data_IF_844207826893
#
_entry.id   IF_844207826893
#
_cell.length_a   1.000
_cell.length_b   1.000
_cell.length_c   1.000
_cell.angle_alpha   90.00
_cell.angle_beta   90.00
_cell.angle_gamma   90.00
#
_symmetry.space_group_name_H-M   'P 1'
#
loop_
_entity.id
_entity.type
_entity.pdbx_description
1 polymer ?
#
# COMPACT_ATOMS: atom_id res chain seq x y z
N UNK A 1 21.04 -22.95 21.46
CA UNK A 1 21.57 -24.63 21.25
C UNK A 1 20.36 -24.86 22.88
N UNK A 2 20.55 -24.62 23.97
CA UNK A 2 19.69 -24.92 25.09
C UNK A 2 17.99 -24.66 25.24
N UNK A 3 17.33 -23.80 24.27
CA UNK A 3 15.75 -23.34 24.26
C UNK A 3 15.35 -24.49 23.50
N UNK A 4 16.43 -25.00 22.46
CA UNK A 4 15.29 -25.84 21.13
C UNK A 4 15.22 -27.34 22.35
N UNK A 5 16.77 -27.70 23.07
CA UNK A 5 16.76 -28.85 23.70
C UNK A 5 16.20 -29.00 24.89
N UNK A 6 15.74 -27.77 25.48
CA UNK A 6 14.86 -27.61 26.60
C UNK A 6 13.65 -27.95 26.18
N UNK A 7 12.86 -27.40 25.02
CA UNK A 7 11.52 -27.46 24.05
C UNK A 7 11.29 -29.08 24.08
N UNK A 8 12.36 -29.61 23.61
CA UNK A 8 12.11 -31.35 23.20
C UNK A 8 12.28 -32.20 24.54
N UNK A 9 13.21 -31.69 25.14
CA UNK A 9 14.02 -32.90 26.22
C UNK A 9 13.20 -32.43 27.72
N UNK A 10 12.84 -31.37 27.92
CA UNK A 10 12.41 -31.34 29.45
C UNK A 10 11.10 -30.93 29.16
N UNK A 11 10.37 -30.10 28.51
CA UNK A 11 9.38 -29.77 27.78
C UNK A 11 8.36 -30.77 27.31
N UNK A 12 9.34 -31.23 26.55
CA UNK A 12 8.48 -32.47 25.81
C UNK A 12 7.12 -32.20 24.56
N UNK A 13 7.50 -31.00 24.25
CA UNK A 13 6.61 -30.46 22.92
C UNK A 13 5.98 -31.37 21.83
N UNK A 14 5.19 -31.54 21.88
CA UNK A 14 4.71 -32.07 19.99
C UNK A 14 5.44 -31.66 19.07
N UNK A 15 5.16 -30.24 19.17
CA UNK A 15 5.60 -29.16 18.07
C UNK A 15 5.56 -28.03 18.15
N UNK A 16 6.58 -27.41 17.49
CA UNK A 16 6.72 -25.84 17.66
C UNK A 16 5.97 -24.95 16.92
N UNK A 17 5.44 -24.16 17.41
CA UNK A 17 5.07 -23.07 16.59
C UNK A 17 5.89 -21.63 16.77
N UNK A 18 6.53 -21.61 15.83
CA UNK A 18 7.02 -19.95 15.98
C UNK A 18 5.94 -19.39 14.94
N UNK A 19 5.92 -18.27 15.37
CA UNK A 19 5.22 -16.79 15.16
C UNK A 19 5.69 -15.25 15.19
N UNK A 20 6.21 -15.16 13.78
CA UNK A 20 6.34 -13.72 13.98
C UNK A 20 6.75 -13.51 12.44
N UNK A 21 7.56 -12.37 11.79
CA UNK A 21 7.66 -11.70 10.55
C UNK A 21 9.52 -12.47 10.05
N UNK A 22 10.19 -12.75 11.25
CA UNK A 22 11.23 -12.80 11.42
C UNK A 22 12.04 -14.09 12.38
N UNK A 23 12.81 -15.10 11.87
CA UNK A 23 13.16 -15.50 12.81
C UNK A 23 14.69 -15.75 13.44
N UNK A 24 15.38 -17.16 13.96
CA UNK A 24 16.49 -17.20 13.94
C UNK A 24 17.05 -18.30 13.70
N UNK A 25 16.31 -19.67 13.95
CA UNK A 25 16.66 -20.79 13.70
C UNK A 25 17.38 -20.87 12.23
N UNK A 26 16.47 -20.60 10.79
CA UNK A 26 16.93 -20.57 9.37
C UNK A 26 17.90 -20.00 8.92
N UNK A 27 18.68 -19.00 10.09
CA UNK A 27 19.76 -17.77 9.51
C UNK A 27 20.98 -18.57 10.28
N UNK A 28 21.06 -19.55 11.17
CA UNK A 28 21.64 -20.27 11.94
C UNK A 28 22.97 -20.76 10.76
N UNK A 29 24.23 -20.99 11.62
CA UNK A 29 25.24 -21.71 10.40
C UNK A 29 25.22 -23.02 9.88
N UNK A 30 25.51 -22.95 8.70
CA UNK A 30 24.94 -24.65 7.61
C UNK A 30 25.29 -23.89 6.51
N UNK A 31 24.70 -24.83 5.59
CA UNK A 31 24.47 -25.20 3.97
C UNK A 31 23.66 -23.60 3.77
N UNK A 32 23.89 -22.73 2.94
CA UNK A 32 23.34 -21.11 2.11
C UNK A 32 21.82 -21.84 1.78
N UNK A 33 21.50 -23.06 1.27
CA UNK A 33 20.62 -23.35 0.37
C UNK A 33 20.10 -25.26 1.09
N UNK A 34 19.05 -25.56 1.25
CA UNK A 34 18.90 -26.65 1.72
C UNK A 34 19.78 -26.92 3.23
N UNK A 35 19.72 -28.22 3.68
CA UNK A 35 20.39 -28.62 5.23
C UNK A 35 20.97 -29.86 5.03
N UNK A 36 21.86 -30.41 5.97
CA UNK A 36 22.11 -31.76 6.02
C UNK A 36 22.78 -31.54 7.82
N UNK A 37 22.60 -32.58 8.32
CA UNK A 37 22.81 -33.06 9.73
C UNK A 37 23.60 -32.13 9.92
N UNK A 38 24.68 -31.73 9.70
CA UNK A 38 26.02 -31.16 10.59
C UNK A 38 25.44 -29.46 10.27
N UNK A 39 24.43 -29.02 10.05
CA UNK A 39 23.43 -27.63 9.70
C UNK A 39 23.06 -27.51 11.41
N UNK A 40 23.52 -26.06 11.71
CA UNK A 40 22.60 -25.65 13.22
C UNK A 40 21.67 -25.86 13.52
N UNK A 41 20.68 -25.23 12.12
CA UNK A 41 19.29 -25.14 12.16
C UNK A 41 18.45 -26.64 12.61
N UNK A 42 19.17 -28.06 11.48
CA UNK A 42 18.87 -29.17 11.73
C UNK A 42 18.79 -30.07 12.91
N UNK A 43 20.34 -29.58 13.67
CA UNK A 43 20.81 -29.98 14.91
C UNK A 43 19.84 -29.41 16.32
N UNK A 44 19.17 -28.35 16.07
CA UNK A 44 18.75 -27.47 16.45
C UNK A 44 16.62 -28.03 16.81
N UNK A 45 16.38 -28.06 15.39
CA UNK A 45 14.75 -28.29 15.80
C UNK A 45 14.68 -30.15 16.02
N UNK A 46 15.90 -30.81 15.21
CA UNK A 46 15.76 -32.02 14.98
C UNK A 46 14.45 -32.99 14.51
N UNK A 47 14.19 -33.13 15.30
CA UNK A 47 12.79 -34.05 14.22
C UNK A 47 11.13 -33.78 15.28
N UNK A 48 11.25 -32.31 15.60
CA UNK A 48 10.26 -31.69 16.18
C UNK A 48 9.31 -30.80 15.20
N UNK A 49 8.13 -31.32 14.72
CA UNK A 49 7.61 -30.18 13.82
C UNK A 49 7.46 -29.18 13.73
N UNK A 50 7.80 -28.18 12.61
CA UNK A 50 8.18 -26.97 12.96
C UNK A 50 6.94 -26.28 12.18
N UNK A 51 6.13 -25.61 12.73
CA UNK A 51 4.95 -24.87 11.85
C UNK A 51 5.48 -23.28 12.14
N UNK A 52 5.31 -22.49 11.38
CA UNK A 52 5.65 -21.38 11.37
C UNK A 52 4.72 -20.13 10.94
N UNK A 53 3.36 -19.17 11.89
CA UNK A 53 3.05 -18.07 11.39
C UNK A 53 3.83 -17.27 10.56
N UNK A 54 3.63 -16.64 9.30
CA UNK A 54 4.25 -16.13 8.64
C UNK A 54 3.94 -14.95 8.00
N UNK A 55 3.81 -13.74 8.15
CA UNK A 55 3.47 -12.37 6.97
C UNK A 55 3.58 -12.87 5.74
N UNK A 56 2.51 -12.55 5.22
CA UNK A 56 2.35 -13.09 3.95
C UNK A 56 3.07 -12.10 2.64
N UNK A 57 3.41 -10.71 3.19
CA UNK A 57 3.99 -9.85 2.73
C UNK A 57 5.91 -10.30 2.63
N UNK A 58 5.84 -10.85 3.60
CA UNK A 58 7.94 -11.36 3.42
C UNK A 58 7.71 -13.06 2.68
N UNK A 59 7.01 -13.69 1.48
CA UNK A 59 7.39 -14.78 1.11
C UNK A 59 9.44 -15.51 0.87
N UNK A 60 10.23 -14.21 0.60
CA UNK A 60 11.35 -14.61 0.75
C UNK A 60 12.12 -15.34 2.00
N UNK A 61 11.86 -14.94 3.25
CA UNK A 61 12.46 -15.67 4.27
C UNK A 61 11.86 -16.56 4.61
N UNK A 62 10.47 -16.67 4.38
CA UNK A 62 9.46 -18.15 4.35
C UNK A 62 9.65 -18.92 3.64
N UNK A 63 10.86 -18.68 2.48
CA UNK A 63 11.11 -19.67 1.74
C UNK A 63 12.70 -19.99 2.22
N UNK A 64 13.21 -19.20 2.62
CA UNK A 64 14.44 -19.74 3.76
C UNK A 64 13.76 -20.35 4.70
N UNK A 65 12.79 -19.94 5.77
CA UNK A 65 12.44 -20.29 7.09
C UNK A 65 11.99 -22.43 6.28
N UNK A 66 11.42 -22.26 5.22
CA UNK A 66 11.40 -24.03 4.58
C UNK A 66 12.68 -25.04 4.38
N UNK A 67 13.53 -23.78 3.94
CA UNK A 67 14.76 -24.67 3.53
C UNK A 67 15.76 -24.70 4.45
N UNK A 68 15.57 -24.33 5.25
CA UNK A 68 16.03 -24.41 6.36
C UNK A 68 16.35 -24.79 7.67
N UNK A 69 15.30 -24.71 7.67
CA UNK A 69 14.21 -25.04 9.29
C UNK A 69 13.13 -25.80 9.47
N UNK A 70 12.72 -26.58 7.99
CA UNK A 70 11.81 -27.92 7.56
C UNK A 70 10.15 -27.40 7.73
N UNK A 71 10.16 -25.50 7.74
CA UNK A 71 9.09 -24.84 7.98
C UNK A 71 8.08 -25.43 7.43
N UNK A 72 6.90 -25.76 8.14
CA UNK A 72 5.65 -25.59 7.33
C UNK A 72 4.96 -24.45 7.71
N UNK A 73 4.86 -23.55 6.36
CA UNK A 73 4.86 -21.86 6.77
C UNK A 73 3.30 -21.72 6.61
N UNK A 74 2.55 -21.14 7.54
CA UNK A 74 1.21 -20.61 7.57
C UNK A 74 1.12 -18.83 7.29
N UNK A 75 0.88 -18.38 6.43
CA UNK A 75 0.37 -16.82 5.84
C UNK A 75 -0.15 -16.40 7.12
N UNK A 76 -0.10 -15.02 7.18
CA UNK A 76 -1.07 -14.68 8.22
C UNK A 76 -1.12 -13.02 7.06
N UNK A 77 -2.18 -12.70 7.39
CA UNK A 77 -2.77 -11.13 6.86
C UNK A 77 -1.95 -10.00 7.95
N UNK A 78 -1.14 -9.50 6.83
CA UNK A 78 -0.72 -8.42 7.39
C UNK A 78 -1.20 -7.01 7.90
N UNK A 79 -1.15 -6.31 9.17
CA UNK A 79 -2.21 -5.45 9.43
C UNK A 79 -2.08 -4.20 7.94
N UNK A 80 -3.60 -4.33 8.13
CA UNK A 80 -3.18 -2.77 6.89
C UNK A 80 -2.81 -1.35 7.21
N UNK A 81 -1.87 -0.75 6.34
CA UNK A 81 -1.21 0.29 6.37
C UNK A 81 -2.33 1.30 6.29
N UNK A 82 -2.19 2.12 7.22
CA UNK A 82 -3.32 3.53 7.12
C UNK A 82 -1.91 4.73 6.96
N UNK A 83 -2.99 6.00 7.09
CA UNK A 83 -2.06 6.86 6.59
C UNK A 83 -1.84 7.67 8.54
N UNK A 84 -0.65 8.14 8.58
CA UNK A 84 -0.61 8.82 10.00
C UNK A 84 -1.22 9.50 10.47
N UNK A 85 -1.93 10.28 9.49
CA UNK A 85 -2.29 11.49 10.20
C UNK A 85 -1.79 12.75 10.66
N UNK A 86 -2.32 13.95 11.04
CA UNK A 86 -1.72 15.27 11.46
C UNK A 86 -1.48 14.97 13.09
N UNK A 87 -0.48 14.95 13.23
CA UNK A 87 -0.24 15.43 14.82
C UNK A 87 0.14 17.09 15.58
N UNK A 88 -1.29 17.40 16.61
CA UNK A 88 -0.55 18.86 17.11
C UNK A 88 -0.35 19.90 16.11
N UNK A 89 0.60 20.79 15.67
CA UNK A 89 0.86 21.91 15.44
C UNK A 89 0.40 21.80 13.58
N UNK A 90 0.89 20.46 13.16
CA UNK A 90 0.43 20.11 11.91
C UNK A 90 -0.89 20.30 11.41
N UNK A 91 -1.97 19.67 12.15
CA UNK A 91 -3.19 19.98 12.53
C UNK A 91 -3.75 21.73 12.31
N UNK A 92 -3.11 22.21 13.11
CA UNK A 92 -3.15 23.53 13.16
C UNK A 92 -2.81 24.05 11.97
N UNK A 93 -1.83 23.78 11.44
CA UNK A 93 -1.47 24.07 9.86
C UNK A 93 -1.98 24.62 9.01
N UNK A 94 -3.00 22.79 8.99
CA UNK A 94 -3.83 22.56 7.98
C UNK A 94 -5.27 23.27 8.26
N UNK A 95 -5.27 24.06 9.47
CA UNK A 95 -6.60 24.58 9.53
C UNK A 95 -6.30 26.11 9.14
N UNK A 96 -5.48 26.16 9.09
CA UNK A 96 -4.63 27.64 8.87
C UNK A 96 -5.19 28.20 6.99
N UNK A 97 -3.87 26.89 6.70
CA UNK A 97 -4.48 26.60 5.21
C UNK A 97 -6.00 26.49 4.70
N UNK A 98 -6.28 26.07 5.49
CA UNK A 98 -8.08 26.04 4.77
C UNK A 98 -9.01 27.45 4.74
N UNK A 99 -8.04 28.30 5.68
CA UNK A 99 -8.77 29.68 6.33
C UNK A 99 -8.19 30.38 5.14
N UNK A 100 -7.26 30.10 4.55
CA UNK A 100 -6.38 31.01 3.67
C UNK A 100 -6.87 31.09 2.14
N UNK A 101 -7.15 29.66 2.33
CA UNK A 101 -7.88 28.90 1.04
C UNK A 101 -9.44 30.00 0.61
N UNK A 102 -10.06 30.34 1.34
CA UNK A 102 -11.32 30.98 1.88
C UNK A 102 -11.13 32.41 1.90
N UNK A 103 -10.14 32.94 2.08
CA UNK A 103 -9.55 34.29 2.26
C UNK A 103 -8.47 34.77 1.51
N UNK A 104 -8.35 34.18 0.71
CA UNK A 104 -6.74 34.75 -0.21
C UNK A 104 -7.19 36.12 -0.57
N UNK A 105 -8.30 36.35 -1.08
CA UNK A 105 -8.06 37.23 -1.77
C UNK A 105 -9.13 38.86 -1.19
N UNK A 106 -8.84 38.44 0.36
CA UNK A 106 -9.01 39.78 1.29
C UNK A 106 -7.55 40.54 1.84
N UNK A 107 -8.37 41.18 2.44
CA UNK A 107 -7.05 41.99 3.06
C UNK A 107 -6.36 40.94 4.48
N UNK A 108 -6.94 40.43 4.98
CA UNK A 108 -6.40 39.31 5.67
C UNK A 108 -5.12 38.14 5.10
N UNK A 109 -5.33 38.06 3.86
CA UNK A 109 -4.91 36.98 3.09
C UNK A 109 -3.19 37.00 3.44
N UNK A 110 -2.76 38.41 3.88
CA UNK A 110 -1.12 38.27 4.06
C UNK A 110 -0.66 38.02 5.66
N UNK A 111 -1.67 37.91 6.46
CA UNK A 111 -1.51 37.94 8.09
C UNK A 111 -2.18 36.70 8.08
N UNK A 112 -2.68 35.89 7.54
CA UNK A 112 -2.42 34.04 7.64
C UNK A 112 -1.60 33.40 7.48
N UNK A 113 -0.75 33.88 5.86
CA UNK A 113 0.39 33.48 5.30
C UNK A 113 1.47 33.77 6.62
N UNK A 114 1.42 35.00 7.04
CA UNK A 114 2.66 34.84 8.06
C UNK A 114 2.38 33.96 9.52
N UNK A 115 0.94 33.86 9.51
CA UNK A 115 0.52 32.45 10.63
C UNK A 115 1.34 31.61 9.96
N UNK A 116 0.85 30.83 8.88
CA UNK A 116 1.07 29.66 8.03
C UNK A 116 2.57 29.68 8.24
N UNK A 117 3.57 30.40 8.18
CA UNK A 117 5.12 30.41 7.98
C UNK A 117 5.64 30.58 9.29
N UNK A 118 5.14 30.94 10.41
CA UNK A 118 5.45 30.53 11.52
C UNK A 118 4.83 29.49 12.37
N UNK A 119 3.94 29.34 11.72
CA UNK A 119 3.62 27.75 12.41
C UNK A 119 4.13 26.59 11.56
N UNK A 120 4.58 26.61 10.06
CA UNK A 120 5.70 25.80 10.06
C UNK A 120 7.13 25.68 10.34
N UNK A 121 7.52 27.02 10.46
CA UNK A 121 8.99 27.02 11.33
C UNK A 121 8.78 26.38 12.70
N UNK A 122 7.55 26.68 13.37
CA UNK A 122 8.01 26.11 14.74
C UNK A 122 7.73 24.46 14.71
N UNK A 123 7.22 23.74 13.04
CA UNK A 123 6.89 22.09 13.19
C UNK A 123 8.22 21.69 12.27
N UNK A 124 9.48 22.65 12.16
CA UNK A 124 10.74 22.40 11.71
C UNK A 124 10.28 22.07 10.20
N UNK A 125 9.11 22.54 9.02
CA UNK A 125 9.06 22.84 8.09
C UNK A 125 10.05 23.32 7.20
N UNK A 126 10.79 24.16 7.61
CA UNK A 126 11.90 25.04 6.76
C UNK A 126 12.93 24.78 6.67
N UNK A 127 12.99 23.49 7.00
CA UNK A 127 14.50 22.33 6.89
C UNK A 127 14.11 21.85 5.58
N UNK A 128 12.72 21.20 5.21
CA UNK A 128 12.17 20.59 4.07
C UNK A 128 11.59 21.05 3.29
N UNK A 129 11.15 22.56 3.42
CA UNK A 129 10.87 23.79 1.91
C UNK A 129 11.55 25.06 2.22
N UNK A 130 12.19 24.68 1.34
CA UNK A 130 13.64 25.98 0.84
C UNK A 130 12.69 27.18 0.78
N UNK A 131 11.54 27.32 0.33
CA UNK A 131 10.71 28.49 0.14
C UNK A 131 10.18 28.95 1.24
N UNK A 132 10.37 28.29 2.28
CA UNK A 132 10.11 29.10 3.49
C UNK A 132 10.85 30.39 4.10
N UNK A 133 10.61 31.92 4.02
CA UNK A 133 11.66 32.14 4.43
C UNK A 133 11.37 32.76 6.09
N UNK A 134 13.59 32.26 6.07
CA UNK A 134 13.51 32.51 7.58
C UNK A 134 14.11 33.58 7.61
N UNK A 135 14.14 35.05 7.01
CA UNK A 135 14.66 36.26 7.51
C UNK A 135 13.02 36.78 8.23
N UNK A 136 13.24 38.12 8.26
CA UNK A 136 12.49 38.93 9.11
C UNK A 136 10.59 39.18 7.66
N UNK A 137 10.86 38.32 7.08
CA UNK A 137 10.11 38.87 5.83
C UNK A 137 8.59 39.25 5.97
N UNK A 138 7.73 40.30 5.51
CA UNK A 138 6.42 40.05 5.45
C UNK A 138 5.43 39.63 4.37
N UNK A 139 4.81 39.06 4.93
CA UNK A 139 3.74 38.27 3.25
C UNK A 139 3.04 39.53 3.04
N UNK A 140 2.85 40.11 3.85
CA UNK A 140 2.35 41.72 3.09
C UNK A 140 3.19 42.64 1.70
N UNK A 141 4.51 42.29 1.99
CA UNK A 141 5.44 42.40 1.14
C UNK A 141 5.63 41.61 -0.08
N UNK A 142 4.96 40.53 0.04
CA UNK A 142 5.00 39.34 -1.00
C UNK A 142 3.96 39.48 -1.94
N UNK A 143 4.07 39.48 -3.40
CA UNK A 143 3.36 39.20 -4.46
C UNK A 143 2.20 37.73 -4.10
N UNK A 144 1.21 37.87 -4.59
CA UNK A 144 0.12 37.11 -4.35
C UNK A 144 0.82 35.41 -4.98
N UNK A 145 1.07 35.42 -5.88
CA UNK A 145 1.90 34.23 -6.63
C UNK A 145 2.91 33.66 -5.60
N UNK A 146 3.51 34.43 -4.48
CA UNK A 146 4.61 33.95 -3.80
C UNK A 146 3.88 33.45 -2.91
N UNK A 147 3.31 33.91 -2.24
CA UNK A 147 2.11 33.58 -1.62
C UNK A 147 1.58 31.99 -1.35
N UNK A 148 0.61 32.30 -2.56
CA UNK A 148 0.03 30.95 -3.29
C UNK A 148 1.00 29.59 -3.31
N UNK A 149 2.43 29.73 -4.04
CA UNK A 149 3.41 28.86 -3.84
C UNK A 149 3.99 28.54 -2.55
N UNK A 150 4.26 29.36 -2.02
CA UNK A 150 4.73 29.00 -0.14
C UNK A 150 3.68 27.64 0.58
N UNK A 151 2.71 28.59 0.04
CA UNK A 151 0.92 27.84 1.33
C UNK A 151 1.37 26.22 0.32
N UNK A 152 1.24 26.51 -0.98
CA UNK A 152 0.87 25.44 -1.83
C UNK A 152 1.95 24.40 -1.01
N UNK A 153 3.45 24.87 -1.54
CA UNK A 153 4.73 23.83 -0.50
C UNK A 153 4.62 23.09 0.39
N UNK A 154 4.03 24.11 1.34
CA UNK A 154 3.94 23.57 2.72
C UNK A 154 2.41 22.42 3.16
N UNK A 155 1.60 22.80 1.93
CA UNK A 155 0.06 21.87 1.86
C UNK A 155 0.65 20.81 1.62
N UNK A 156 1.43 20.84 0.25
CA UNK A 156 1.92 19.73 -0.45
C UNK A 156 2.59 18.47 0.81
N UNK A 157 3.55 19.24 1.62
CA UNK A 157 4.37 18.81 3.12
C UNK A 157 3.28 18.26 3.64
N UNK A 158 2.41 18.79 4.17
CA UNK A 158 1.05 18.16 5.07
C UNK A 158 0.89 17.26 4.24
N UNK A 159 0.42 16.93 2.95
CA UNK A 159 0.25 15.86 2.83
C UNK A 159 0.92 14.63 2.37
N UNK A 160 1.82 14.92 2.12
CA UNK A 160 2.70 13.85 1.90
C UNK A 160 2.82 13.41 3.61
N UNK A 161 3.14 14.01 4.63
CA UNK A 161 3.17 13.65 6.10
C UNK A 161 1.88 12.77 6.37
N UNK A 162 0.66 13.64 6.63
CA UNK A 162 -0.77 12.46 6.41
C UNK A 162 -0.65 11.58 5.68
N UNK A 163 -0.07 11.77 4.65
CA UNK A 163 -0.45 10.28 3.60
C UNK A 163 1.08 8.95 3.52
N UNK A 164 1.62 9.17 4.86
CA UNK A 164 2.45 8.12 5.51
C UNK A 164 1.96 7.10 5.82
N UNK A 165 2.25 6.08 5.12
CA UNK A 165 1.49 4.69 5.52
C UNK A 165 1.85 4.62 6.98
N UNK A 166 1.68 4.23 7.91
CA UNK A 166 1.55 3.52 9.04
C UNK A 166 1.05 2.07 9.61
N UNK A 167 2.04 0.70 9.81
CA UNK A 167 1.11 0.13 10.00
C UNK A 167 0.01 0.02 11.28
N UNK A 168 -0.87 -0.50 11.14
CA UNK A 168 -2.24 -0.49 12.00
C UNK A 168 -1.90 -1.74 12.78
N UNK A 169 -1.45 -1.40 13.97
CA UNK A 169 -1.49 -2.56 15.10
C UNK A 169 -0.73 -3.56 14.87
N UNK A 170 -1.20 -4.89 15.38
CA UNK A 170 -0.45 -6.30 14.46
C UNK A 170 -1.67 -6.96 14.64
N UNK A 171 -1.68 -7.61 13.54
CA UNK A 171 -2.60 -8.79 13.42
C UNK A 171 -3.01 -9.37 14.10
N UNK A 172 -4.08 -9.70 14.48
CA UNK A 172 -4.54 -10.90 15.47
C UNK A 172 -5.11 -12.47 14.63
N UNK A 173 -4.38 -13.63 14.66
CA UNK A 173 -4.71 -15.09 13.63
C UNK A 173 -6.20 -15.24 14.31
N UNK A 174 -6.81 -15.32 13.44
CA UNK A 174 -8.45 -15.88 13.72
C UNK A 174 -9.21 -15.12 13.85
N UNK A 175 -8.98 -13.90 13.56
CA UNK A 175 -9.96 -12.53 13.79
C UNK A 175 -9.92 -11.53 12.36
N UNK A 176 -11.10 -11.80 11.62
CA UNK A 176 -10.95 -10.63 10.48
C UNK A 176 -11.33 -9.27 10.76
N UNK A 177 -10.49 -8.75 9.92
CA UNK A 177 -10.17 -7.40 9.84
C UNK A 177 -11.45 -6.22 10.42
N UNK A 178 -11.48 -5.68 10.89
CA UNK A 178 -12.58 -4.86 11.44
C UNK A 178 -12.78 -3.98 10.17
N UNK A 179 -14.32 -3.37 9.73
CA UNK A 179 -14.68 -2.50 8.76
C UNK A 179 -13.64 -1.35 8.79
N UNK A 180 -12.97 -0.77 9.22
CA UNK A 180 -12.17 0.26 9.37
C UNK A 180 -10.59 -0.37 9.08
N UNK A 181 -10.04 -1.41 9.35
CA UNK A 181 -9.30 -1.92 8.32
C UNK A 181 -9.30 -2.55 7.60
N UNK A 182 -10.47 -3.26 6.70
CA UNK A 182 -11.08 -3.62 5.17
C UNK A 182 -10.73 -2.01 4.44
N UNK A 183 -11.68 -1.24 5.15
CA UNK A 183 -11.64 0.10 4.20
C UNK A 183 -10.25 0.78 3.68
N UNK A 184 -9.38 0.77 4.47
CA UNK A 184 -7.66 1.10 4.44
C UNK A 184 -7.11 -0.33 2.94
N UNK A 185 -7.34 -1.35 3.75
CA UNK A 185 -6.65 -2.27 2.22
C UNK A 185 -7.54 -1.81 1.20
N UNK A 186 -8.75 -1.83 1.07
CA UNK A 186 -9.57 -1.95 -0.18
C UNK A 186 -8.98 -0.41 -0.51
N UNK A 187 -8.91 0.94 0.20
CA UNK A 187 -8.65 2.37 -0.39
C UNK A 187 -7.36 1.90 -0.80
N UNK A 188 -6.03 1.22 -0.94
CA UNK A 188 -5.05 1.01 -1.46
C UNK A 188 -4.98 -0.05 -2.36
N UNK A 189 -5.48 -1.17 -2.03
CA UNK A 189 -6.12 -2.01 -3.88
C UNK A 189 -6.53 -1.14 -4.57
N UNK A 190 -8.08 -0.16 -4.80
CA UNK A 190 -8.38 0.32 -5.50
C UNK A 190 -7.43 1.73 -5.59
N UNK A 191 -6.20 2.18 -5.27
CA UNK A 191 -5.20 3.37 -5.53
C UNK A 191 -4.47 2.63 -6.92
N UNK A 192 -4.74 1.63 -7.24
CA UNK A 192 -3.38 0.90 -8.38
C UNK A 192 -4.15 0.38 -9.68
N UNK A 193 -4.01 0.65 -10.54
CA UNK A 193 -4.07 0.50 -12.24
C UNK A 193 -3.95 -1.22 -12.07
N UNK A 194 -4.92 -1.88 -13.08
CA UNK A 194 -4.51 -3.28 -13.19
C UNK A 194 -4.71 -3.41 -14.89
N UNK A 195 -3.82 -3.42 -15.44
CA UNK A 195 -4.09 -3.18 -17.01
C UNK A 195 -4.48 -4.12 -17.44
N UNK A 196 -3.72 -5.53 -17.06
CA UNK A 196 -4.08 -7.09 -17.32
C UNK A 196 -5.77 -7.61 -16.90
N UNK A 197 -6.41 -6.54 -15.98
CA UNK A 197 -7.64 -6.83 -15.58
C UNK A 197 -8.47 -5.61 -16.43
N UNK A 198 -7.94 -4.56 -17.00
CA UNK A 198 -8.51 -3.18 -17.57
C UNK A 198 -9.22 -2.80 -16.54
N UNK A 199 -8.81 -2.86 -15.55
CA UNK A 199 -9.21 -1.84 -14.03
C UNK A 199 -8.64 -0.79 -13.83
N UNK A 200 -9.19 0.42 -13.98
CA UNK A 200 -8.97 1.76 -13.33
C UNK A 200 -8.86 2.15 -11.88
N UNK A 201 -7.72 2.91 -11.45
CA UNK A 201 -7.40 3.16 -10.12
C UNK A 201 -8.53 3.89 -9.95
N UNK A 202 -9.50 4.17 -8.35
CA UNK A 202 -9.94 5.15 -8.19
C UNK A 202 -9.76 6.38 -7.91
N UNK A 203 -8.44 6.91 -8.14
CA UNK A 203 -8.04 8.14 -8.28
C UNK A 203 -8.19 8.72 -9.50
N UNK A 204 -8.24 7.53 -10.85
CA UNK A 204 -8.00 8.15 -12.21
C UNK A 204 -9.20 8.28 -12.59
N UNK A 205 -10.52 7.05 -11.86
CA UNK A 205 -12.00 6.99 -12.43
C UNK A 205 -12.35 8.54 -11.92
N UNK A 206 -11.86 9.10 -10.88
CA UNK A 206 -12.65 10.53 -10.07
C UNK A 206 -12.20 11.67 -10.97
N UNK A 207 -10.74 11.41 -11.09
CA UNK A 207 -10.07 13.07 -11.72
C UNK A 207 -11.01 12.81 -13.38
N UNK A 208 -10.84 11.70 -14.01
CA UNK A 208 -11.44 11.76 -15.37
C UNK A 208 -12.98 12.19 -15.02
N UNK A 209 -13.82 11.64 -13.83
CA UNK A 209 -15.32 12.46 -14.12
C UNK A 209 -15.58 13.77 -14.18
N UNK A 210 -14.56 14.51 -13.61
CA UNK A 210 -14.15 16.32 -13.87
C UNK A 210 -13.43 16.53 -14.73
N UNK A 211 -13.20 15.93 -15.50
CA UNK A 211 -12.47 16.20 -17.16
C UNK A 211 -10.42 16.13 -16.66
N UNK A 212 -10.73 15.87 -15.74
CA UNK A 212 -8.89 16.15 -15.47
C UNK A 212 -8.02 14.71 -15.66
N UNK A 213 -6.99 15.02 -15.95
CA UNK A 213 -6.16 13.95 -16.32
C UNK A 213 -5.02 13.77 -15.05
N UNK A 214 -4.97 12.04 -14.13
CA UNK A 214 -4.13 12.12 -13.02
C UNK A 214 -2.90 12.53 -13.00
N UNK A 215 -2.35 12.05 -14.09
CA UNK A 215 -1.01 12.23 -13.99
C UNK A 215 -0.56 13.81 -14.10
N UNK A 216 -1.63 14.71 -14.81
CA UNK A 216 -1.27 16.42 -14.63
C UNK A 216 -1.38 16.72 -13.23
N UNK A 217 -2.46 16.09 -12.84
CA UNK A 217 -2.34 17.00 -10.73
C UNK A 217 -1.26 15.90 -10.26
N UNK A 218 -0.80 15.14 -10.56
CA UNK A 218 -0.01 14.76 -9.70
C UNK A 218 1.65 15.50 -10.03
N UNK A 219 1.81 15.86 -11.03
CA UNK A 219 3.28 16.90 -11.88
C UNK A 219 2.63 18.27 -11.14
N UNK A 220 1.45 18.54 -11.29
CA UNK A 220 1.28 19.69 -10.46
C UNK A 220 1.46 20.02 -9.13
N UNK A 221 0.95 19.16 -8.13
CA UNK A 221 1.10 19.04 -6.98
C UNK A 221 2.54 18.63 -6.70
N UNK A 222 3.17 18.25 -7.18
CA UNK A 222 4.85 18.14 -6.82
C UNK A 222 5.71 19.53 -7.42
N UNK A 223 4.88 20.68 -8.25
CA UNK A 223 5.09 21.72 -8.53
C UNK A 223 4.20 22.61 -7.01
N UNK A 224 3.48 22.14 -6.16
CA UNK A 224 3.38 23.01 -5.18
C UNK A 224 2.43 24.01 -5.38
N UNK A 225 1.41 23.80 -6.45
CA UNK A 225 0.23 24.46 -7.00
C UNK A 225 -1.14 24.21 -5.72
N UNK A 226 -1.26 25.14 -5.49
CA UNK A 226 -2.05 25.20 -4.50
C UNK A 226 -3.71 24.53 -4.85
N UNK A 227 -4.22 24.96 -6.00
CA UNK A 227 -5.27 23.73 -6.07
C UNK A 227 -5.21 22.43 -6.50
N UNK A 228 -4.02 22.02 -7.23
CA UNK A 228 -3.90 20.65 -7.52
C UNK A 228 -3.42 19.88 -6.03
N UNK A 229 -3.02 20.25 -5.32
CA UNK A 229 -2.83 19.71 -4.15
C UNK A 229 -4.08 19.65 -3.54
N UNK A 230 -4.97 20.59 -3.52
CA UNK A 230 -6.39 20.49 -2.60
C UNK A 230 -7.34 19.51 -3.58
N UNK A 231 -7.18 19.46 -5.29
CA UNK A 231 -7.67 18.81 -5.67
C UNK A 231 -7.61 17.49 -5.52
N UNK A 232 -6.35 16.81 -5.35
CA UNK A 232 -5.75 15.64 -4.86
C UNK A 232 -6.16 15.12 -3.76
N UNK A 233 -5.96 15.93 -3.01
CA UNK A 233 -6.49 15.58 -1.47
C UNK A 233 -8.60 15.57 -1.52
N UNK A 234 -9.34 15.87 -2.21
CA UNK A 234 -10.47 16.07 -2.62
C UNK A 234 -10.48 14.50 -3.65
N UNK A 235 -9.69 14.21 -4.26
CA UNK A 235 -10.33 13.28 -4.79
C UNK A 235 -9.60 11.80 -3.72
N UNK A 236 -8.79 11.92 -2.49
CA UNK A 236 -8.16 10.92 -2.09
C UNK A 236 -9.33 10.75 -0.80
N UNK A 237 -10.09 12.00 -0.51
CA UNK A 237 -10.92 11.70 0.24
C UNK A 237 -12.22 11.01 -0.44
N UNK A 238 -12.69 11.32 -1.44
CA UNK A 238 -13.58 11.03 -1.95
C UNK A 238 -13.77 9.51 -2.26
N UNK A 239 -12.30 9.28 -2.63
CA UNK A 239 -11.40 7.70 -2.92
C UNK A 239 -12.45 6.77 -1.69
N UNK A 240 -11.80 7.56 -0.28
CA UNK A 240 -12.08 6.74 0.82
C UNK A 240 -13.41 6.78 1.50
N UNK A 241 -13.96 7.98 1.34
CA UNK A 241 -15.93 8.00 1.07
C UNK A 241 -16.44 6.76 0.27
N UNK A 242 -15.91 6.37 -1.23
CA UNK A 242 -16.42 5.33 -1.76
C UNK A 242 -16.31 4.42 -1.20
N UNK A 243 -15.01 3.80 -0.81
CA UNK A 243 -14.66 2.68 -0.46
C UNK A 243 -14.98 2.46 1.56
N UNK A 244 -15.46 3.16 1.47
CA UNK A 244 -16.34 3.49 3.27
C UNK A 244 -17.69 2.79 2.79
N UNK A 245 -18.27 3.53 2.07
CA UNK A 245 -19.60 3.30 1.71
C UNK A 245 -19.88 2.33 0.96
N UNK A 246 -18.92 1.33 0.20
CA UNK A 246 -19.24 0.02 0.02
C UNK A 246 -19.32 -0.75 0.95
N UNK A 247 -18.15 -0.83 1.78
CA UNK A 247 -17.93 -2.11 3.24
C UNK A 247 -18.52 -1.68 3.83
N UNK A 248 -19.39 -0.58 4.28
CA UNK A 248 -20.72 -0.03 5.02
C UNK A 248 -22.23 -0.96 4.58
N UNK A 249 -22.01 -1.18 3.77
CA UNK A 249 -23.17 -2.09 3.13
C UNK A 249 -22.69 -3.91 3.21
N UNK A 250 -21.52 -4.35 3.60
CA UNK A 250 -21.10 -5.33 4.13
C UNK A 250 -21.01 -5.67 5.59
N UNK A 251 -21.11 -4.41 5.91
CA UNK A 251 -21.19 -4.95 7.38
C UNK A 251 -22.39 -4.91 8.65
N UNK A 252 -22.39 -5.48 9.27
CA UNK A 252 -23.44 -5.41 10.33
C UNK A 252 -23.73 -4.38 11.21
N UNK A 253 -24.97 -4.25 12.09
CA UNK A 253 -25.17 -2.93 12.66
C UNK A 253 -24.12 -2.55 13.70
N UNK A 254 -23.10 -3.28 13.70
CA UNK A 254 -22.06 -3.34 15.16
C UNK A 254 -20.45 -3.50 14.53
N UNK A 255 -20.62 -2.93 12.70
CA UNK A 255 -19.64 -2.40 11.93
C UNK A 255 -18.62 -3.90 11.58
N UNK A 256 -19.18 -4.78 12.11
CA UNK A 256 -18.29 -6.45 12.05
C UNK A 256 -18.91 -6.80 10.29
N UNK A 257 -18.00 -7.26 9.61
CA UNK A 257 -17.91 -8.03 8.28
C UNK A 257 -18.67 -9.37 8.34
N UNK A 258 -20.13 -8.98 7.78
CA UNK A 258 -20.46 -10.68 7.96
C UNK A 258 -20.78 -11.49 6.59
N UNK A 259 -20.37 -12.51 6.75
CA UNK A 259 -20.46 -12.84 5.02
C UNK A 259 -21.33 -13.32 4.87
N UNK A 260 -22.77 -13.36 5.59
CA UNK A 260 -24.36 -13.13 5.13
C UNK A 260 -24.49 -11.52 4.30
N UNK A 261 -24.14 -10.60 5.10
CA UNK A 261 -23.58 -9.41 4.12
C UNK A 261 -23.21 -9.15 3.17
N UNK A 262 -22.06 -9.71 2.82
CA UNK A 262 -21.25 -10.51 1.59
C UNK A 262 -22.47 -10.64 0.24
N UNK A 263 -22.83 -11.70 0.26
CA UNK A 263 -23.79 -11.67 -0.66
C UNK A 263 -25.10 -10.47 -0.84
N UNK A 264 -24.89 -10.11 -0.04
CA UNK A 264 -25.82 -8.68 -0.40
C UNK A 264 -25.44 -7.76 -1.37
N UNK A 265 -24.18 -7.94 -1.45
CA UNK A 265 -23.80 -7.03 -2.85
C UNK A 265 -22.82 -7.77 -3.65
N UNK A 266 -23.33 -8.72 -4.02
CA UNK A 266 -23.69 -9.73 -5.27
C UNK A 266 -24.76 -9.24 -5.97
N UNK A 267 -26.07 -8.94 -5.01
CA UNK A 267 -27.33 -8.25 -5.95
C UNK A 267 -27.10 -7.03 -6.35
N UNK A 268 -26.17 -6.36 -5.62
CA UNK A 268 -25.83 -4.78 -6.70
C UNK A 268 -25.62 -4.69 -7.80
N UNK A 269 -24.73 -5.79 -8.37
CA UNK A 269 -24.53 -6.04 -9.95
C UNK A 269 -25.31 -6.54 -10.92
N UNK A 270 -26.22 -7.45 -10.45
CA UNK A 270 -27.20 -8.25 -11.36
C UNK A 270 -28.18 -7.39 -11.98
N UNK A 271 -28.96 -6.50 -11.15
CA UNK A 271 -29.83 -5.59 -11.35
C UNK A 271 -30.08 -4.81 -12.57
N UNK A 272 -31.47 -4.18 -13.41
CA UNK A 272 -31.65 -3.18 -14.13
C UNK A 272 -31.24 -1.97 -13.55
N UNK A 273 -31.62 -1.62 -12.25
CA UNK A 273 -31.27 -0.57 -11.64
C UNK A 273 -29.89 -0.50 -10.78
N UNK A 274 -28.89 0.20 -11.19
CA UNK A 274 -27.50 -0.14 -10.77
C UNK A 274 -27.74 1.07 -9.66
N UNK A 275 -27.96 0.42 -8.65
CA UNK A 275 -27.31 1.49 -7.14
C UNK A 275 -26.14 1.28 -6.99
N UNK A 276 -25.56 2.59 -6.82
CA UNK A 276 -24.32 2.93 -6.85
C UNK A 276 -23.72 2.01 -5.50
N UNK A 277 -22.78 1.46 -5.76
CA UNK A 277 -21.60 0.68 -5.16
C UNK A 277 -21.40 1.53 -3.61
N UNK A 278 -20.79 2.72 -3.70
CA UNK A 278 -20.67 3.43 -2.81
C UNK A 278 -21.74 4.69 -2.10
N UNK A 279 -23.00 4.30 -2.82
CA UNK A 279 -24.38 5.11 -1.92
C UNK A 279 -24.63 6.77 -2.38
N UNK A 280 -24.44 7.34 -1.00
CA UNK A 280 -24.36 8.76 -1.63
C UNK A 280 -23.19 9.51 -0.98
N UNK A 281 -22.04 8.58 -0.99
CA UNK A 281 -20.96 8.92 -0.49
C UNK A 281 -20.48 10.09 -1.04
N UNK A 282 -20.71 10.60 -2.03
CA UNK A 282 -20.04 11.57 -2.96
C UNK A 282 -20.98 12.69 -3.16
N UNK A 283 -22.10 12.88 -2.78
CA UNK A 283 -23.65 13.30 -2.13
C UNK A 283 -22.82 15.08 -1.89
N UNK A 284 -23.14 16.10 -2.47
CA UNK A 284 -22.55 17.32 -2.26
C UNK A 284 -21.12 17.56 -2.41
N UNK A 285 -20.22 16.54 -3.16
CA UNK A 285 -19.24 17.11 -3.52
C UNK A 285 -18.82 17.58 -5.26
N UNK A 286 -17.66 17.38 -5.54
CA UNK A 286 -17.68 18.00 -7.24
C UNK A 286 -17.83 16.71 -7.87
N UNK A 287 -17.76 15.58 -7.30
CA UNK A 287 -18.16 14.32 -8.06
C UNK A 287 -18.80 13.92 -8.04
N UNK A 288 -20.14 14.16 -7.53
CA UNK A 288 -21.38 14.03 -7.79
C UNK A 288 -22.19 13.88 -8.72
N UNK A 289 -22.50 13.06 -9.06
CA UNK A 289 -23.37 12.44 -10.21
C UNK A 289 -22.68 12.62 -11.76
N UNK A 290 -21.34 12.73 -11.56
CA UNK A 290 -20.47 12.68 -12.72
C UNK A 290 -19.88 11.51 -12.78
N UNK A 291 -19.13 10.92 -11.63
CA UNK A 291 -18.40 9.40 -12.09
C UNK A 291 -18.90 8.44 -13.00
N UNK A 292 -18.21 7.94 -13.97
CA UNK A 292 -18.58 6.79 -15.06
C UNK A 292 -19.15 5.36 -13.94
N UNK A 293 -20.05 5.09 -14.08
CA UNK A 293 -20.32 3.88 -13.47
C UNK A 293 -20.11 2.91 -13.80
N UNK A 294 -20.06 2.61 -15.04
CA UNK A 294 -19.04 1.52 -16.09
C UNK A 294 -18.52 1.57 -15.28
N UNK A 295 -17.20 2.21 -15.61
CA UNK A 295 -15.75 1.98 -15.34
C UNK A 295 -15.45 1.77 -14.01
N UNK A 296 -16.04 2.41 -13.22
CA UNK A 296 -16.34 1.72 -11.63
C UNK A 296 -16.60 0.73 -11.28
N UNK A 297 -18.02 0.28 -11.80
CA UNK A 297 -18.09 -1.03 -11.91
C UNK A 297 -17.42 -1.90 -11.44
N UNK A 298 -16.51 -1.81 -12.76
CA UNK A 298 -15.37 -3.42 -12.68
C UNK A 298 -14.42 -3.44 -11.02
N UNK A 299 -13.96 -1.68 -11.02
CA UNK A 299 -13.21 -1.56 -9.96
C UNK A 299 -14.13 -2.09 -9.00
N UNK A 300 -15.69 -2.06 -8.34
CA UNK A 300 -15.73 -2.46 -7.28
C UNK A 300 -16.70 -3.63 -7.54
N UNK A 301 -16.95 -4.24 -8.21
CA UNK A 301 -16.93 -6.23 -8.06
C UNK A 301 -15.38 -6.94 -8.08
N UNK A 302 -14.38 -6.28 -8.54
CA UNK A 302 -13.11 -6.71 -8.07
C UNK A 302 -12.78 -6.23 -6.32
N UNK A 303 -13.21 -5.04 -5.93
CA UNK A 303 -12.84 -4.77 -4.93
C UNK A 303 -14.05 -5.61 -3.73
N UNK A 304 -14.95 -6.21 -4.09
CA UNK A 304 -16.36 -7.51 -3.75
C UNK A 304 -15.15 -8.34 -3.30
N UNK A 305 -14.98 -8.91 -4.68
CA UNK A 305 -13.45 -10.07 -4.49
C UNK A 305 -12.31 -10.15 -3.64
N UNK A 306 -11.96 -9.09 -3.39
CA UNK A 306 -10.43 -8.36 -2.45
C UNK A 306 -11.28 -8.67 -1.14
N UNK A 307 -12.68 -8.15 -1.17
CA UNK A 307 -13.41 -7.75 0.27
C UNK A 307 -13.51 -9.54 0.56
N UNK A 308 -14.36 -10.07 0.15
CA UNK A 308 -14.86 -11.70 0.46
C UNK A 308 -13.35 -12.83 0.89
N UNK A 309 -12.31 -12.14 0.27
CA UNK A 309 -10.75 -13.12 0.38
C UNK A 309 -10.27 -12.66 1.96
N UNK A 310 -9.98 -11.28 2.18
CA UNK A 310 -9.60 -10.33 3.01
C UNK A 310 -10.49 -10.98 4.30
N UNK A 311 -11.64 -11.59 4.34
CA UNK A 311 -12.89 -11.61 5.36
C UNK A 311 -12.24 -13.50 5.69
N UNK A 312 -11.83 -13.99 5.04
CA UNK A 312 -11.92 -15.34 5.34
C UNK A 312 -10.95 -15.44 6.23
N UNK A 313 -11.28 -16.29 7.30
CA UNK A 313 -10.50 -16.82 8.68
C UNK A 313 -9.83 -18.27 7.52
N UNK A 314 -8.68 -18.73 7.13
CA UNK A 314 -8.24 -19.79 6.51
C UNK A 314 -6.97 -19.95 7.88
N UNK A 315 -6.64 -19.08 8.64
CA UNK A 315 -5.23 -19.29 9.38
C UNK A 315 -5.22 -20.31 10.45
N UNK A 316 -7.24 -19.88 11.45
CA UNK A 316 -6.84 -20.90 12.58
C UNK A 316 -7.23 -22.71 11.89
N UNK A 317 -7.41 -22.31 11.01
CA UNK A 317 -8.19 -23.80 9.74
C UNK A 317 -6.84 -24.07 9.59
N UNK A 318 -5.82 -23.55 8.93
CA UNK A 318 -3.92 -24.21 8.91
C UNK A 318 -3.27 -24.56 9.69
N UNK A 319 -3.49 -24.09 10.86
CA UNK A 319 -2.83 -24.49 11.93
C UNK A 319 -3.45 -26.01 12.46
N UNK A 320 -4.62 -25.88 12.51
CA UNK A 320 -5.34 -26.88 12.97
C UNK A 320 -4.65 -28.34 11.91
N UNK A 321 -4.97 -28.09 10.60
CA UNK A 321 -4.35 -29.44 9.44
C UNK A 321 -3.25 -29.09 10.03
N UNK A 322 -2.14 -28.77 9.60
CA UNK A 322 -0.55 -28.86 10.03
C UNK A 322 -0.64 -29.43 11.08
N UNK A 323 -1.45 -28.99 12.48
CA UNK A 323 -0.86 -29.90 13.55
C UNK A 323 -1.53 -31.40 14.33
N UNK A 324 -2.37 -31.67 12.61
CA UNK A 324 -2.64 -33.17 12.72
C UNK A 324 -2.33 -33.98 11.86
N UNK A 325 -0.89 -33.21 11.13
CA UNK A 325 0.01 -33.49 9.89
C UNK A 325 -0.82 -33.49 8.56
N UNK A 326 -1.81 -33.11 8.55
CA UNK A 326 -2.51 -32.95 7.56
C UNK A 326 -2.05 -31.77 6.49
N UNK A 327 -2.29 -32.00 5.17
CA UNK A 327 -1.62 -30.98 4.21
C UNK A 327 -2.38 -29.28 3.91
N UNK A 328 -1.36 -28.83 4.33
CA UNK A 328 -1.89 -27.39 4.38
C UNK A 328 -1.37 -26.76 2.87
N UNK A 329 -2.71 -26.10 1.86
CA UNK A 329 -2.21 -25.97 0.77
C UNK A 329 -1.49 -24.92 0.55
N UNK A 330 -0.51 -24.96 -0.76
CA UNK A 330 0.46 -23.77 -0.98
C UNK A 330 -0.80 -22.74 -1.28
N UNK A 331 0.05 -21.49 -1.54
CA UNK A 331 -0.19 -20.50 -2.06
C UNK A 331 1.01 -18.91 -2.07
N UNK A 332 0.70 -18.42 -2.82
CA UNK A 332 1.64 -17.27 -3.40
C UNK A 332 1.87 -16.15 -2.32
N UNK A 333 3.09 -16.25 -1.38
CA UNK A 333 3.13 -14.50 -0.98
C UNK A 333 3.87 -13.37 -1.78
N UNK A 334 3.49 -12.80 -0.63
CA UNK A 334 4.06 -11.07 -1.26
C UNK A 334 2.73 -10.67 -1.07
N UNK A 335 3.14 -9.03 -1.11
CA UNK A 335 1.97 -8.05 -0.71
C UNK A 335 0.80 -7.67 -1.02
N UNK A 336 -0.26 -7.99 -0.66
CA UNK A 336 -2.06 -8.23 -0.67
C UNK A 336 -2.13 -6.91 -1.70
N UNK A 337 -1.71 -5.67 -0.92
CA UNK A 337 -2.29 -4.81 -2.12
C UNK A 337 -1.90 -4.43 -3.59
N UNK A 338 -0.70 -4.89 -3.82
CA UNK A 338 0.29 -5.14 -5.12
C UNK A 338 -0.33 -6.20 -5.67
N UNK A 339 -0.84 -7.33 -5.14
CA UNK A 339 -1.52 -8.91 -5.61
C UNK A 339 -2.26 -9.50 -4.55
N UNK A 340 -3.55 -9.09 -4.75
CA UNK A 340 -4.61 -9.73 -4.05
C UNK A 340 -4.71 -11.15 -4.40
N UNK A 341 -4.37 -11.98 -4.96
CA UNK A 341 -4.17 -13.75 -5.43
C UNK A 341 -3.59 -14.23 -4.37
N UNK A 342 -3.02 -13.53 -3.35
CA UNK A 342 -2.57 -14.12 -2.00
C UNK A 342 -2.65 -13.86 -1.02
N UNK A 343 -4.47 -13.43 -1.50
CA UNK A 343 -5.43 -13.83 -0.42
C UNK A 343 -6.12 -14.62 -0.36
N UNK A 344 -6.82 -15.84 0.12
CA UNK A 344 -7.23 -15.20 1.65
C UNK A 344 -5.63 -15.94 2.11
N UNK A 345 -5.24 -15.59 3.43
CA UNK A 345 -3.91 -16.02 4.06
C UNK A 345 -4.55 -17.47 4.67
N UNK A 346 -3.66 -18.16 4.91
CA UNK A 346 -3.65 -19.49 5.93
C UNK A 346 -3.30 -20.24 4.86
N UNK A 347 -2.14 -20.28 3.93
CA UNK A 347 -2.23 -20.74 3.13
C UNK A 347 -0.05 -20.98 3.28
N UNK A 348 0.46 -22.78 2.72
CA UNK A 348 1.67 -22.96 3.20
C UNK A 348 2.90 -21.85 1.77
N UNK A 349 3.43 -21.02 2.28
CA UNK A 349 3.81 -19.80 1.22
C UNK A 349 4.56 -20.43 0.43
N UNK A 350 4.66 -20.40 -0.66
CA UNK A 350 5.61 -20.69 -1.70
C UNK A 350 6.40 -19.87 -2.24
N UNK A 351 7.66 -20.20 -2.85
CA UNK A 351 8.33 -18.75 -3.68
C UNK A 351 7.98 -18.41 -4.85
N UNK A 352 7.76 -16.77 -5.31
CA UNK A 352 7.88 -16.55 -6.63
C UNK A 352 8.36 -16.84 -7.48
N UNK A 353 7.88 -17.47 -8.57
CA UNK A 353 8.35 -17.49 -9.85
C UNK A 353 9.28 -16.42 -10.03
N UNK A 354 10.66 -16.55 -10.50
CA UNK A 354 11.45 -15.76 -10.85
C UNK A 354 10.77 -15.29 -12.53
N UNK A 355 10.53 -15.74 -12.94
CA UNK A 355 9.79 -15.46 -14.46
C UNK A 355 8.34 -14.79 -14.89
N UNK A 356 8.31 -14.83 -13.47
CA UNK A 356 7.05 -14.28 -13.52
C UNK A 356 6.76 -12.45 -13.20
N UNK A 357 8.22 -11.74 -12.94
CA UNK A 357 8.36 -11.02 -12.55
C UNK A 357 8.95 -10.07 -13.56
N UNK A 358 9.17 -8.56 -13.54
CA UNK A 358 7.97 -7.97 -13.31
C UNK A 358 6.98 -8.21 -13.79
N UNK A 359 5.84 -8.05 -13.01
CA UNK A 359 3.96 -7.80 -13.36
C UNK A 359 3.88 -6.31 -13.71
N UNK A 360 2.75 -6.58 -14.52
CA UNK A 360 2.30 -5.60 -15.13
C UNK A 360 1.79 -4.41 -13.99
N UNK A 361 1.56 -4.62 -12.78
CA UNK A 361 1.18 -3.43 -11.84
C UNK A 361 2.18 -3.08 -11.47
N UNK A 362 3.21 -4.22 -11.11
CA UNK A 362 4.92 -3.41 -10.99
C UNK A 362 5.41 -2.89 -11.97
N UNK A 363 5.11 -2.85 -13.27
CA UNK A 363 5.51 -2.39 -14.39
C UNK A 363 4.80 -0.50 -14.24
N UNK A 364 3.81 -0.80 -13.84
CA UNK A 364 2.86 0.78 -14.07
C UNK A 364 3.39 1.19 -13.02
N UNK A 365 3.47 0.89 -12.02
CA UNK A 365 4.13 1.48 -10.63
C UNK A 365 5.16 2.07 -10.41
N UNK A 366 6.42 1.08 -11.34
CA UNK A 366 7.67 1.74 -11.46
C UNK A 366 7.68 2.88 -12.85
N UNK A 367 6.62 2.87 -13.86
CA UNK A 367 6.98 3.67 -14.58
C UNK A 367 6.46 5.12 -14.09
N UNK A 368 5.51 5.44 -13.25
CA UNK A 368 5.50 6.95 -12.47
C UNK A 368 6.20 7.08 -11.84
N UNK A 369 7.32 6.14 -11.11
CA UNK A 369 8.17 6.42 -10.17
C UNK A 369 9.21 7.06 -11.40
N UNK A 370 9.47 6.31 -12.13
CA UNK A 370 11.01 6.43 -12.97
C UNK A 370 10.40 8.22 -13.76
N UNK A 371 9.32 8.22 -14.16
CA UNK A 371 9.28 9.81 -14.45
C UNK A 371 9.00 10.96 -13.80
N UNK A 372 8.90 10.14 -12.78
CA UNK A 372 8.93 11.59 -11.92
C UNK A 372 10.51 11.89 -11.26
N UNK A 373 11.32 10.32 -10.96
CA UNK A 373 12.37 10.78 -10.33
C UNK A 373 13.64 11.20 -11.31
N UNK A 374 13.28 11.01 -13.08
CA UNK A 374 14.01 11.53 -13.57
C UNK A 374 13.19 12.85 -14.20
N UNK A 375 12.18 13.44 -14.29
CA UNK A 375 11.77 14.58 -14.59
C UNK A 375 12.40 15.51 -13.41
N UNK A 376 12.59 14.96 -12.44
CA UNK A 376 13.17 15.77 -11.02
C UNK A 376 14.32 16.45 -10.81
N UNK A 377 14.87 15.11 -11.43
CA UNK A 377 16.80 15.97 -11.67
C UNK A 377 17.05 16.44 -12.72
N UNK A 378 16.07 16.53 -13.94
CA UNK A 378 15.91 16.86 -15.05
C UNK A 378 15.70 18.59 -14.75
N UNK A 379 14.95 19.00 -13.74
CA UNK A 379 14.59 20.40 -13.47
C UNK A 379 16.07 20.93 -12.43
N UNK A 380 16.30 19.23 -11.17
CA UNK A 380 17.53 19.96 -10.63
C UNK A 380 18.54 20.71 -11.39
N UNK A 381 18.96 19.96 -12.14
CA UNK A 381 20.20 20.13 -13.47
C UNK A 381 19.85 20.62 -14.38
N UNK A 382 19.31 21.64 -14.48
CA UNK A 382 19.08 22.98 -15.33
C UNK A 382 18.21 22.40 -16.92
N UNK A 383 17.95 21.14 -16.93
CA UNK A 383 16.62 20.77 -17.91
C UNK A 383 17.98 19.66 -18.66
N UNK A 384 19.27 18.92 -18.10
CA UNK A 384 19.85 18.18 -18.33
C UNK A 384 19.47 17.10 -17.44
N UNK A 385 19.44 15.48 -18.43
CA UNK A 385 19.69 14.53 -17.53
C UNK A 385 20.54 13.90 -17.24
N UNK A 386 20.74 13.37 -16.21
CA UNK A 386 21.65 12.39 -15.28
C UNK A 386 22.78 11.58 -15.72
N UNK A 387 23.63 11.51 -16.86
CA UNK A 387 24.82 10.76 -16.73
C UNK A 387 24.47 9.21 -16.88
N UNK A 388 24.26 9.11 -15.63
CA UNK A 388 24.38 7.61 -14.22
C UNK A 388 23.03 8.19 -13.34
N UNK A 389 22.98 6.68 -13.28
CA UNK A 389 21.54 6.16 -12.23
C UNK A 389 22.19 5.28 -11.23
N UNK A 390 22.78 4.88 -10.39
CA UNK A 390 22.90 3.92 -9.50
C UNK A 390 21.23 3.30 -8.81
N UNK A 391 21.04 2.14 -8.66
CA UNK A 391 20.26 1.56 -8.59
C UNK A 391 20.55 0.32 -7.83
N UNK A 392 20.22 0.58 -6.39
CA UNK A 392 20.22 -0.87 -5.66
C UNK A 392 19.00 -1.32 -5.47
N UNK A 393 19.59 -2.83 -6.43
CA UNK A 393 18.44 -3.93 -5.94
C UNK A 393 18.39 -4.66 -5.12
N UNK A 394 17.64 -4.56 -4.06
CA UNK A 394 16.69 -6.02 -3.25
C UNK A 394 16.58 -6.90 -3.79
N UNK A 395 16.72 -8.28 -3.40
CA UNK A 395 16.23 -9.44 -3.81
C UNK A 395 14.48 -9.72 -3.03
N UNK A 396 14.81 -9.05 -1.85
CA UNK A 396 13.69 -9.18 -1.33
C UNK A 396 12.65 -8.24 -1.52
N UNK A 397 12.46 -7.23 -1.58
CA UNK A 397 12.04 -5.82 -1.68
C UNK A 397 11.15 -6.44 -3.39
N UNK A 398 12.21 -6.91 -4.16
CA UNK A 398 11.83 -7.51 -5.56
C UNK A 398 10.49 -8.91 -5.68
N UNK A 399 10.75 -9.68 -4.24
CA UNK A 399 9.40 -10.28 -4.42
C UNK A 399 8.39 -9.78 -3.73
N UNK A 400 8.54 -8.70 -3.10
CA UNK A 400 7.22 -8.17 -2.15
C UNK A 400 6.64 -7.38 -2.76
N UNK A 401 7.45 -7.06 -4.10
CA UNK A 401 6.96 -5.56 -4.91
C UNK A 401 6.62 -6.61 -6.43
N UNK A 402 6.91 -7.45 -6.27
CA UNK A 402 6.58 -8.35 -7.66
C UNK A 402 7.62 -7.80 -9.27
N UNK A 403 8.76 -7.44 -8.39
CA UNK A 403 9.83 -7.08 -9.31
C UNK A 403 9.57 -5.25 -9.50
N UNK A 404 8.96 -4.36 -9.13
CA UNK A 404 9.05 -3.11 -9.04
C UNK A 404 10.23 -2.59 -9.60
N UNK A 405 11.71 -2.49 -8.33
CA UNK A 405 12.62 -1.90 -8.71
C UNK A 405 13.42 -2.90 -9.51
N UNK A 406 12.96 -3.89 -10.33
CA UNK A 406 13.41 -4.58 -11.75
C UNK A 406 12.92 -3.69 -13.09
N UNK A 407 11.69 -3.46 -12.90
CA UNK A 407 11.06 -2.86 -13.99
C UNK A 407 11.27 -0.87 -13.81
N UNK A 408 11.76 -0.70 -12.71
CA UNK A 408 12.64 0.45 -12.90
C UNK A 408 13.69 0.56 -13.78
N UNK A 409 14.45 -0.55 -13.53
CA UNK A 409 16.03 -0.46 -14.50
C UNK A 409 15.42 -0.79 -15.54
N UNK A 410 14.45 -1.57 -15.68
CA UNK A 410 14.17 -1.78 -17.56
C UNK A 410 13.54 -0.72 -18.43
N UNK A 411 12.58 -0.10 -17.44
CA UNK A 411 12.13 1.13 -18.10
C UNK A 411 13.14 2.30 -18.29
N UNK A 412 14.40 2.58 -17.03
CA UNK A 412 15.03 3.55 -17.40
C UNK A 412 15.94 3.02 -18.82
N UNK A 413 16.40 1.62 -18.93
CA UNK A 413 17.14 1.59 -20.11
C UNK A 413 16.55 1.83 -21.36
N UNK A 414 14.97 1.73 -21.18
CA UNK A 414 14.52 1.77 -22.56
C UNK A 414 13.66 0.40 -23.39
N UNK A 415 13.60 -0.27 -21.69
CA UNK A 415 12.99 -1.48 -22.61
C UNK A 415 11.62 -2.36 -22.03
N UNK A 416 10.80 -3.07 -22.63
CA UNK A 416 9.54 -3.10 -22.35
C UNK A 416 9.38 -4.61 -21.34
N UNK A 417 9.21 -5.71 -20.23
CA UNK A 417 9.06 -6.60 -20.56
C UNK A 417 7.51 -7.38 -20.89
N UNK A 418 7.82 -8.63 -21.87
CA UNK A 418 6.63 -8.99 -22.68
C UNK A 418 6.48 -10.37 -22.15
N UNK A 419 5.25 -10.66 -21.20
CA UNK A 419 4.80 -11.88 -20.89
C UNK A 419 4.36 -12.94 -21.66
N UNK A 420 4.20 -14.28 -21.68
CA UNK A 420 4.06 -14.96 -22.25
C UNK A 420 2.36 -15.54 -21.63
N UNK A 421 1.53 -16.43 -22.33
CA UNK A 421 0.33 -16.78 -21.88
C UNK A 421 0.08 -17.45 -20.49
N UNK A 422 1.78 -17.30 -19.98
CA UNK A 422 1.68 -18.09 -18.78
C UNK A 422 2.01 -16.76 -17.78
N UNK A 423 1.91 -15.88 -18.04
CA UNK A 423 2.22 -14.55 -17.63
C UNK A 423 4.17 -14.41 -17.02
N UNK A 424 4.83 -15.57 -17.53
CA UNK A 424 6.08 -15.17 -17.93
C UNK A 424 6.94 -14.42 -18.77
N UNK A 425 8.18 -13.57 -17.97
CA UNK A 425 9.02 -12.38 -18.58
C UNK A 425 9.83 -13.12 -19.69
N UNK A 426 9.70 -13.82 -20.92
CA UNK A 426 10.14 -14.54 -21.84
C UNK A 426 11.11 -13.36 -22.94
N UNK A 427 10.61 -12.33 -23.32
CA UNK A 427 11.13 -11.71 -24.21
C UNK A 427 10.88 -10.03 -23.67
N UNK A 428 12.19 -9.44 -23.74
CA UNK A 428 12.10 -8.02 -23.83
C UNK A 428 11.97 -7.32 -24.97
N UNK A 429 11.08 -6.44 -25.12
CA UNK A 429 11.00 -5.38 -26.15
C UNK A 429 11.26 -3.39 -26.23
#
# INVERSE_FOLDING_TARGET
AAYYTYIEKVFGADAVLHFGTHGSLEFMPGKQVGMSGNCYPDLLIGDTPNIYYYAANNPSEATIAKRRSYANTISYLTPPAENAGLYKGLKELKELISSYQGLKDSGRGPSIVNSIITTAITCNLDKDIPEIPTDDSDAKDMDQDTRDMIVGKVYQKLMEIESRLLPCGLHVVGCPPSAEEAVATLVNIAGIDREDEEILALPQILAQSIGRDIETIYRANDEGKLEEVQLLQDITEASRAMVKGFVSKASDPSGRLAAGALGALGGMFGGAAVALPWGDALKGTQFDGKVDVVASRKLFEYLRFCLEQVVKDNELGALTEALNGEYVLPGPGGDPIRNPKVLPTGKNIHALDPQAIPTSAALASAKVVVDRLIERQRVENNGVYPESIALVLWGTDNIKTYGESLAQVMLMVGVRPMPDALGRVNKLE
#
